data_IF_612406876806
#
_entry.id   IF_612406876806
#
_cell.length_a   1.000
_cell.length_b   1.000
_cell.length_c   1.000
_cell.angle_alpha   90.00
_cell.angle_beta   90.00
_cell.angle_gamma   90.00
#
_symmetry.space_group_name_H-M   'P 1'
#
loop_
_entity.id
_entity.type
_entity.pdbx_description
1 polymer ?
#
# COMPACT_ATOMS: atom_id res chain seq x y z
N UNK A 1 4.88 -17.30 3.45
CA UNK A 1 5.20 -16.44 2.24
C UNK A 1 5.42 -15.18 2.00
N UNK A 2 4.86 -14.03 2.65
CA UNK A 2 5.60 -12.84 2.54
C UNK A 2 6.97 -12.37 3.05
N UNK A 3 7.55 -12.79 4.31
CA UNK A 3 8.87 -12.77 4.36
C UNK A 3 10.00 -13.62 3.77
N UNK A 4 9.82 -14.83 2.75
CA UNK A 4 9.85 -15.87 2.30
C UNK A 4 10.06 -15.63 0.85
N UNK A 5 9.39 -14.26 0.56
CA UNK A 5 9.63 -13.82 -0.65
C UNK A 5 9.99 -12.48 -1.05
N UNK A 6 10.81 -12.26 0.32
CA UNK A 6 11.66 -11.38 0.37
C UNK A 6 11.08 -10.04 0.58
N UNK A 7 10.41 -10.17 1.52
CA UNK A 7 9.35 -8.46 1.89
C UNK A 7 10.23 -9.17 3.32
N UNK A 8 11.15 -7.66 4.04
CA UNK A 8 11.76 -8.37 5.22
C UNK A 8 10.43 -7.24 5.73
N UNK A 9 9.74 -5.98 5.47
CA UNK A 9 9.08 -4.91 6.54
C UNK A 9 7.78 -4.60 5.30
N UNK A 10 6.93 -3.96 6.04
CA UNK A 10 5.21 -4.02 4.96
C UNK A 10 4.67 -3.26 5.81
N UNK A 11 3.76 -2.85 4.88
CA UNK A 11 2.95 -1.82 6.26
C UNK A 11 1.49 -2.91 5.56
N UNK A 12 0.47 -3.22 6.22
CA UNK A 12 -0.63 -3.81 6.00
C UNK A 12 -2.10 -2.29 6.66
N UNK A 13 -2.25 -2.16 5.24
CA UNK A 13 -3.03 -0.51 5.25
C UNK A 13 -4.96 -1.23 5.48
N UNK A 14 -5.13 -2.22 6.23
CA UNK A 14 -6.39 -1.96 6.42
C UNK A 14 -6.43 -3.77 7.17
N UNK A 15 -7.14 -3.94 7.89
CA UNK A 15 -7.64 -5.84 8.15
C UNK A 15 -9.15 -5.91 7.98
N UNK A 16 -9.95 -6.42 6.98
CA UNK A 16 -11.05 -6.82 6.45
C UNK A 16 -11.53 -8.04 7.78
N UNK A 17 -12.87 -7.97 8.50
CA UNK A 17 -13.61 -8.95 9.36
C UNK A 17 -12.52 -9.40 10.34
N UNK A 18 -11.57 -8.61 10.74
CA UNK A 18 -10.83 -9.74 11.98
C UNK A 18 -10.24 -8.50 12.85
N UNK A 19 -11.06 -7.04 12.69
CA UNK A 19 -10.82 -6.01 13.96
C UNK A 19 -9.25 -5.78 13.98
N UNK A 20 -8.51 -6.04 15.03
CA UNK A 20 -7.57 -5.70 15.01
C UNK A 20 -6.05 -6.95 15.05
N UNK A 21 -6.89 -8.03 14.52
CA UNK A 21 -6.28 -8.88 14.13
C UNK A 21 -4.84 -8.71 13.53
N UNK A 22 -4.33 -8.07 13.08
CA UNK A 22 -3.49 -7.59 12.67
C UNK A 22 -2.28 -7.15 13.76
N UNK A 23 -2.70 -6.34 14.02
CA UNK A 23 -1.79 -6.29 15.74
C UNK A 23 -1.47 -7.21 16.22
N UNK A 24 -2.18 -8.06 16.41
CA UNK A 24 -1.54 -9.63 17.30
C UNK A 24 -0.74 -10.28 16.56
N UNK A 25 -0.86 -9.88 15.08
CA UNK A 25 0.23 -10.70 14.31
C UNK A 25 1.54 -9.85 14.08
N UNK A 26 1.91 -8.46 13.96
CA UNK A 26 2.37 -7.34 14.41
C UNK A 26 3.50 -8.25 15.87
N UNK A 27 2.67 -8.14 16.59
CA UNK A 27 2.92 -8.46 18.30
C UNK A 27 4.14 -9.47 18.55
N UNK A 28 3.25 -10.48 17.83
CA UNK A 28 3.72 -12.23 17.68
C UNK A 28 4.89 -11.76 17.07
N UNK A 29 4.91 -11.56 15.96
CA UNK A 29 6.38 -11.05 15.21
C UNK A 29 7.74 -10.44 15.70
N UNK A 30 6.86 -9.68 16.66
CA UNK A 30 7.73 -8.91 17.45
C UNK A 30 8.38 -9.41 18.44
N UNK A 31 7.65 -10.04 19.17
CA UNK A 31 7.85 -11.19 20.49
C UNK A 31 8.37 -12.12 19.78
N UNK A 32 9.09 -12.39 18.56
CA UNK A 32 9.33 -13.38 17.90
C UNK A 32 8.90 -15.17 18.14
N UNK A 33 7.15 -14.90 18.10
CA UNK A 33 6.98 -16.45 18.32
C UNK A 33 6.58 -16.77 17.19
N UNK A 34 6.38 -16.08 16.30
CA UNK A 34 6.10 -16.31 14.68
C UNK A 34 7.33 -15.60 13.91
N UNK A 35 7.95 -16.40 12.60
CA UNK A 35 8.34 -15.47 11.88
C UNK A 35 7.50 -14.80 10.60
N UNK A 36 7.94 -13.51 10.41
CA UNK A 36 7.16 -12.63 9.61
C UNK A 36 8.23 -11.37 9.25
N UNK A 37 7.67 -10.53 8.44
CA UNK A 37 8.11 -9.50 8.22
C UNK A 37 8.01 -7.83 9.68
N UNK A 38 8.96 -7.06 9.51
CA UNK A 38 8.28 -6.07 10.19
C UNK A 38 6.84 -5.47 9.72
N UNK A 39 6.29 -5.48 11.16
CA UNK A 39 4.55 -4.70 9.90
C UNK A 39 4.45 -3.29 10.66
N UNK A 40 4.13 -2.61 9.91
CA UNK A 40 3.12 -1.28 10.64
C UNK A 40 1.22 -1.86 9.64
N UNK A 41 0.46 -1.58 11.04
CA UNK A 41 -0.76 -2.04 10.52
C UNK A 41 -1.89 -1.17 10.79
N UNK A 42 -3.11 -0.99 10.15
CA UNK A 42 -3.87 0.21 10.64
C UNK A 42 -5.17 -0.34 10.84
N UNK A 43 -5.06 -1.87 11.65
CA UNK A 43 -6.28 -2.62 11.76
C UNK A 43 -7.67 -2.04 11.35
N UNK A 44 -8.75 -2.45 11.97
CA UNK A 44 -10.01 -1.70 10.90
C UNK A 44 -10.05 -0.90 10.39
N UNK A 45 -11.20 -0.21 9.20
CA UNK A 45 -11.76 0.73 8.50
C UNK A 45 -12.31 1.89 9.05
N UNK A 46 -12.46 2.74 8.84
CA UNK A 46 -13.45 3.92 9.66
C UNK A 46 -14.26 4.24 8.39
N UNK A 47 -15.98 4.19 8.91
CA UNK A 47 -16.87 4.56 7.61
C UNK A 47 -17.95 5.49 7.94
N UNK A 48 -17.69 6.69 7.14
CA UNK A 48 -19.06 7.62 7.09
C UNK A 48 -20.46 6.53 7.08
N UNK A 49 -21.16 7.02 8.35
CA UNK A 49 -22.64 6.55 8.25
C UNK A 49 -23.55 7.06 8.71
N UNK A 50 -24.40 8.03 8.07
CA UNK A 50 -24.88 9.17 8.45
C UNK A 50 -25.99 8.93 9.34
N UNK A 51 -26.55 7.88 8.76
CA UNK A 51 -27.80 7.42 8.43
C UNK A 51 -27.72 5.78 9.40
N UNK A 52 -29.05 5.53 10.36
CA UNK A 52 -29.16 4.07 10.93
C UNK A 52 -28.92 3.25 9.90
N UNK A 53 -28.46 2.62 9.34
CA UNK A 53 -28.59 1.04 8.53
C UNK A 53 -28.34 0.10 8.65
N UNK A 54 -27.91 -1.00 7.99
CA UNK A 54 -27.25 -2.13 8.90
C UNK A 54 -25.78 -1.53 9.45
N UNK A 55 -25.95 -2.05 11.12
CA UNK A 55 -24.31 -2.09 11.09
C UNK A 55 -23.05 -2.24 10.27
N UNK A 56 -22.26 -1.18 10.05
CA UNK A 56 -21.23 -2.06 9.79
C UNK A 56 -20.36 -3.03 10.46
N UNK A 57 -20.15 -4.57 10.16
CA UNK A 57 -19.54 -5.19 10.75
C UNK A 57 -18.38 -4.55 11.42
N UNK A 58 -18.57 -4.49 13.26
CA UNK A 58 -17.75 -3.96 13.73
C UNK A 58 -16.30 -4.45 13.76
N UNK A 59 -16.09 -5.89 13.43
CA UNK A 59 -14.96 -5.99 12.67
C UNK A 59 -13.88 -5.65 11.55
N UNK A 60 -15.25 -5.34 10.91
CA UNK A 60 -14.90 -4.66 9.55
C UNK A 60 -14.35 -3.32 9.92
N UNK A 61 -15.27 -2.24 10.28
CA UNK A 61 -14.89 -0.85 10.66
C UNK A 61 -15.54 -0.08 11.74
N UNK A 62 -15.22 0.94 12.05
CA UNK A 62 -15.93 1.80 12.90
C UNK A 62 -16.52 2.44 12.02
N UNK A 63 -18.26 2.73 12.48
CA UNK A 63 -19.01 3.50 11.54
C UNK A 63 -19.04 5.15 12.01
N UNK A 64 -19.04 5.58 11.78
CA UNK A 64 -19.20 7.26 12.47
C UNK A 64 -19.84 8.18 11.78
N UNK A 65 -20.72 9.34 12.35
CA UNK A 65 -22.16 9.83 12.07
C UNK A 65 -21.82 11.29 12.43
N UNK A 66 -20.34 11.94 12.92
CA UNK A 66 -20.01 13.24 13.08
C UNK A 66 -18.83 13.61 13.05
N UNK A 67 -18.10 14.49 13.07
CA UNK A 67 -17.18 15.22 13.40
C UNK A 67 -16.40 14.66 14.47
N UNK A 68 -17.33 14.70 15.60
CA UNK A 68 -16.45 14.26 16.85
C UNK A 68 -16.54 12.45 17.16
N UNK A 69 -17.51 11.63 16.06
CA UNK A 69 -17.35 10.59 16.11
C UNK A 69 -16.20 10.18 15.46
N UNK A 70 -15.73 10.95 14.20
CA UNK A 70 -14.22 10.64 13.83
C UNK A 70 -13.27 10.91 14.49
N UNK A 71 -13.07 11.52 15.27
CA UNK A 71 -11.72 12.10 16.41
C UNK A 71 -11.96 11.09 17.10
N UNK A 72 -13.04 10.68 17.87
CA UNK A 72 -13.04 9.76 18.66
C UNK A 72 -12.82 8.13 18.34
N UNK A 73 -13.20 8.02 16.83
CA UNK A 73 -12.96 6.87 16.53
C UNK A 73 -10.86 6.60 16.04
N UNK A 74 -10.75 7.74 15.71
CA UNK A 74 -9.00 7.77 15.67
C UNK A 74 -8.46 7.65 16.76
N UNK A 75 -8.54 8.00 18.15
CA UNK A 75 -8.27 7.94 19.39
C UNK A 75 -8.73 6.70 19.78
N UNK A 76 -9.44 5.65 19.56
CA UNK A 76 -9.60 4.65 19.93
C UNK A 76 -8.73 3.20 19.06
N UNK A 77 -8.18 3.92 17.76
CA UNK A 77 -7.20 3.10 17.21
C UNK A 77 -6.31 3.06 17.30
N UNK A 78 -5.77 4.27 18.25
CA UNK A 78 -4.87 5.01 18.37
C UNK A 78 -4.46 4.38 19.72
N UNK A 79 -5.12 4.03 20.89
CA UNK A 79 -5.24 3.54 22.29
C UNK A 79 -5.06 1.93 21.86
N UNK A 80 -5.64 1.39 20.45
CA UNK A 80 -5.18 0.20 20.32
C UNK A 80 -3.77 -0.30 19.92
N UNK A 81 -2.91 0.84 19.33
CA UNK A 81 -1.64 0.83 19.28
C UNK A 81 -1.47 0.89 17.59
N UNK A 82 -2.48 0.92 16.79
CA UNK A 82 -2.06 1.10 15.20
C UNK A 82 -0.85 1.88 14.93
N UNK A 83 -0.49 1.94 13.53
CA UNK A 83 0.42 2.98 13.03
C UNK A 83 -0.15 3.70 12.29
N UNK A 84 -1.11 3.23 11.45
CA UNK A 84 -1.90 3.98 10.29
C UNK A 84 -3.28 4.35 10.65
N UNK A 85 -4.10 4.87 10.43
CA UNK A 85 -5.84 5.38 10.13
C UNK A 85 -5.53 4.64 8.52
N UNK A 86 -6.54 3.45 8.23
CA UNK A 86 -6.98 3.93 7.15
C UNK A 86 -8.38 3.78 6.63
N UNK A 87 -8.80 5.21 5.97
CA UNK A 87 -9.25 5.61 5.23
C UNK A 87 -10.35 5.37 3.56
N UNK A 88 -11.55 5.50 3.52
CA UNK A 88 -12.11 4.91 2.36
C UNK A 88 -12.86 6.47 1.62
N UNK A 89 -12.21 7.31 1.33
CA UNK A 89 -12.82 8.55 0.68
C UNK A 89 -13.46 8.36 -0.76
N UNK A 90 -13.38 7.24 -1.06
CA UNK A 90 -14.22 6.74 -2.31
C UNK A 90 -14.71 5.03 -2.21
N UNK A 91 -15.87 4.87 -2.83
CA UNK A 91 -16.38 3.43 -2.75
C UNK A 91 -15.96 3.08 -4.07
N UNK A 92 -17.04 1.90 -4.69
CA UNK A 92 -17.23 1.87 -5.70
C UNK A 92 -16.68 2.27 -6.95
N UNK A 93 -16.62 2.15 -8.49
CA UNK A 93 -16.70 3.01 -9.31
C UNK A 93 -17.64 2.42 -10.36
N UNK A 94 -17.99 3.00 -11.23
CA UNK A 94 -18.98 2.52 -12.70
C UNK A 94 -18.95 3.19 -13.22
N UNK A 95 -19.20 3.17 -14.85
CA UNK A 95 -19.12 3.69 -15.86
C UNK A 95 -21.02 4.22 -16.25
N UNK A 96 -20.62 5.77 -17.05
CA UNK A 96 -21.57 6.16 -17.63
C UNK A 96 -21.84 5.51 -18.76
N UNK A 97 -23.56 5.61 -19.83
CA UNK A 97 -23.64 5.09 -20.66
C UNK A 97 -22.58 5.51 -22.07
N UNK A 98 -22.09 6.92 -21.62
CA UNK A 98 -20.91 7.59 -22.98
C UNK A 98 -19.44 7.42 -22.08
N UNK A 99 -19.51 6.19 -20.88
CA UNK A 99 -18.27 5.47 -20.75
C UNK A 99 -17.21 6.36 -19.95
N UNK A 100 -17.80 7.57 -19.21
CA UNK A 100 -17.02 8.39 -18.06
C UNK A 100 -17.20 7.57 -16.71
N UNK A 101 -15.84 7.47 -16.00
CA UNK A 101 -15.58 6.66 -14.82
C UNK A 101 -16.52 7.63 -14.33
N UNK A 102 -17.09 6.71 -12.84
CA UNK A 102 -17.85 7.49 -11.97
C UNK A 102 -17.12 6.97 -10.65
N UNK A 103 -17.00 7.64 -9.58
CA UNK A 103 -16.63 7.44 -8.11
C UNK A 103 -17.30 7.56 -7.21
N UNK A 104 -17.76 6.69 -6.35
CA UNK A 104 -18.88 7.06 -5.07
C UNK A 104 -18.15 7.65 -4.17
N UNK A 105 -18.77 8.54 -3.73
CA UNK A 105 -17.90 9.44 -2.63
C UNK A 105 -18.45 9.20 -1.27
N UNK A 106 -17.59 8.98 -0.35
CA UNK A 106 -18.42 8.34 1.12
C UNK A 106 -17.89 8.77 1.97
N UNK A 107 -17.23 10.32 2.20
CA UNK A 107 -17.01 10.70 3.23
C UNK A 107 -17.27 12.44 2.87
N UNK A 108 -17.78 13.41 3.53
CA UNK A 108 -17.92 14.91 3.67
C UNK A 108 -16.71 15.43 3.85
N UNK A 109 -15.91 16.29 3.16
CA UNK A 109 -14.96 16.65 3.34
C UNK A 109 -14.07 17.35 4.66
N UNK A 110 -15.58 17.90 5.32
CA UNK A 110 -15.57 17.92 6.89
C UNK A 110 -15.15 17.04 7.78
N UNK A 111 -15.79 16.02 7.51
CA UNK A 111 -15.17 14.88 7.98
C UNK A 111 -14.13 14.37 7.48
N UNK A 112 -13.45 13.80 6.64
CA UNK A 112 -12.49 13.32 6.28
C UNK A 112 -11.14 14.47 6.58
N UNK A 113 -11.30 15.43 7.13
CA UNK A 113 -10.33 16.81 7.26
C UNK A 113 -9.84 16.30 8.95
N UNK A 114 -11.00 16.17 9.31
CA UNK A 114 -11.06 15.58 10.96
C UNK A 114 -10.54 14.09 11.29
N UNK A 115 -11.07 12.88 10.31
CA UNK A 115 -9.68 12.34 10.71
C UNK A 115 -8.22 12.44 10.28
N UNK A 116 -8.26 13.09 9.36
CA UNK A 116 -6.55 13.22 8.79
C UNK A 116 -6.17 14.29 9.75
N UNK A 117 -6.69 15.44 10.16
CA UNK A 117 -5.87 16.47 11.31
C UNK A 117 -5.94 16.05 12.85
N UNK A 118 -6.58 15.04 13.44
CA UNK A 118 -6.66 13.96 14.32
C UNK A 118 -5.63 12.93 14.18
N UNK A 119 -5.88 12.41 13.33
CA UNK A 119 -4.70 11.25 13.14
C UNK A 119 -3.21 12.20 12.99
N UNK A 120 -3.14 13.08 12.15
CA UNK A 120 -1.79 13.88 12.59
C UNK A 120 -1.59 14.08 14.10
N UNK A 121 -2.19 14.66 14.78
CA UNK A 121 -2.17 15.32 16.15
C UNK A 121 -2.08 14.34 16.65
N UNK A 122 -1.89 13.17 16.71
CA UNK A 122 -1.92 11.98 17.30
C UNK A 122 -0.66 11.39 16.92
N UNK A 123 0.17 11.75 16.08
CA UNK A 123 1.25 11.19 15.85
C UNK A 123 0.94 9.84 15.01
N UNK A 124 0.47 9.56 13.82
CA UNK A 124 -0.32 8.68 12.72
C UNK A 124 -0.27 9.10 11.77
N UNK A 125 -0.20 8.31 10.91
CA UNK A 125 -0.42 8.74 8.90
C UNK A 125 -1.43 8.13 8.73
N UNK A 126 -2.10 8.84 7.90
CA UNK A 126 -3.52 8.07 6.50
C UNK A 126 -3.08 7.43 5.47
N UNK A 127 -4.01 6.41 5.38
CA UNK A 127 -3.61 6.01 4.01
C UNK A 127 -4.97 5.82 3.30
N UNK A 128 -5.01 6.32 2.24
CA UNK A 128 -6.56 6.94 2.22
C UNK A 128 -7.03 5.72 0.65
N UNK A 129 -7.26 4.99 0.71
CA UNK A 129 -8.27 4.73 -0.45
C UNK A 129 -9.08 5.41 -1.85
N UNK A 130 -8.25 5.78 -2.72
CA UNK A 130 -9.13 6.71 -3.05
C UNK A 130 -9.01 6.51 -5.13
N UNK A 131 -9.66 5.75 -5.34
CA UNK A 131 -9.84 5.85 -6.99
C UNK A 131 -10.07 7.27 -8.16
N UNK A 132 -10.77 8.11 -7.58
CA UNK A 132 -10.96 8.75 -8.41
C UNK A 132 -12.01 10.56 -8.07
N UNK A 133 -12.39 11.18 -8.74
CA UNK A 133 -13.65 12.32 -8.96
C UNK A 133 -13.30 13.22 -7.70
N UNK A 134 -14.55 13.54 -7.06
CA UNK A 134 -14.74 14.42 -5.58
C UNK A 134 -13.72 13.72 -4.63
N UNK A 135 -13.88 12.26 -4.55
CA UNK A 135 -13.13 11.54 -2.84
C UNK A 135 -11.58 11.68 -2.93
N UNK A 136 -11.37 11.40 -4.28
CA UNK A 136 -9.66 11.49 -4.42
C UNK A 136 -9.50 13.02 -4.61
N UNK A 137 -10.38 14.25 -4.66
CA UNK A 137 -10.08 15.18 -4.64
C UNK A 137 -9.29 15.84 -2.83
N UNK A 138 -11.07 15.13 -2.77
CA UNK A 138 -10.68 15.50 -0.79
C UNK A 138 -9.73 14.47 -0.08
N UNK A 139 -9.27 13.48 -0.65
CA UNK A 139 -8.02 12.90 -0.12
C UNK A 139 -7.05 14.02 -0.15
N UNK A 140 -6.61 14.21 -1.16
CA UNK A 140 -5.43 15.58 -1.61
C UNK A 140 -5.68 16.59 -0.64
N UNK A 141 -7.12 17.41 -0.55
CA UNK A 141 -7.46 18.42 -0.20
C UNK A 141 -7.31 18.28 1.52
N UNK A 142 -7.82 17.50 2.10
CA UNK A 142 -7.19 16.57 3.62
C UNK A 142 -6.02 16.41 4.07
N UNK A 143 -4.93 16.02 3.03
CA UNK A 143 -3.68 16.07 3.16
C UNK A 143 -3.38 14.74 3.78
N UNK A 144 -4.46 13.43 2.98
CA UNK A 144 -4.21 12.20 3.49
C UNK A 144 -1.99 11.61 3.11
N UNK A 145 -1.39 11.20 3.70
CA UNK A 145 0.03 11.35 3.67
C UNK A 145 0.01 9.92 2.87
N UNK A 146 -0.39 9.44 2.35
CA UNK A 146 -0.60 8.56 0.94
C UNK A 146 -2.13 8.43 0.36
N UNK A 147 -2.08 8.04 -0.93
CA UNK A 147 -2.92 8.82 -1.67
C UNK A 147 -2.83 6.76 -2.89
N UNK A 148 -3.65 6.22 -2.32
CA UNK A 148 -3.60 4.80 -2.62
C UNK A 148 -4.57 4.34 -4.31
N UNK A 149 -4.14 3.72 -4.73
CA UNK A 149 -4.82 3.00 -6.09
C UNK A 149 -4.58 4.41 -7.18
N UNK A 150 -5.34 5.74 -6.95
CA UNK A 150 -5.60 6.94 -7.57
C UNK A 150 -5.87 6.68 -9.37
N UNK A 151 -6.38 5.85 -9.55
CA UNK A 151 -7.25 5.71 -10.67
C UNK A 151 -7.18 6.70 -11.43
N UNK A 152 -8.23 7.97 -11.24
CA UNK A 152 -8.63 8.87 -12.16
C UNK A 152 -7.57 10.18 -11.20
N UNK A 153 -6.11 9.81 -11.37
CA UNK A 153 -4.97 10.99 -11.24
C UNK A 153 -5.45 11.93 -12.47
N UNK A 154 -5.05 13.30 -12.05
CA UNK A 154 -4.90 14.34 -13.12
C UNK A 154 -3.02 14.46 -13.01
N UNK A 155 -2.34 15.39 -13.97
CA UNK A 155 -1.36 16.07 -13.48
C UNK A 155 -1.62 17.60 -12.64
N UNK A 156 -2.30 17.96 -12.73
CA UNK A 156 -2.54 18.88 -11.81
C UNK A 156 -2.78 18.29 -10.40
N UNK A 157 -3.31 17.09 -9.92
CA UNK A 157 -3.49 16.70 -8.66
C UNK A 157 -2.04 15.55 -8.48
N UNK A 158 -1.38 15.53 -9.34
CA UNK A 158 0.19 14.80 -8.80
C UNK A 158 0.99 16.19 -8.53
N UNK A 159 0.86 16.96 -9.32
CA UNK A 159 1.67 18.38 -9.09
C UNK A 159 1.45 18.45 -7.40
N UNK A 160 -0.34 18.06 -7.18
CA UNK A 160 0.07 18.94 -5.71
C UNK A 160 0.04 18.50 -4.94
N UNK A 161 0.33 16.86 -5.00
CA UNK A 161 0.81 15.79 -4.40
C UNK A 161 1.82 16.19 -3.81
N UNK A 162 2.65 16.26 -4.94
CA UNK A 162 4.37 16.64 -4.56
C UNK A 162 4.62 17.83 -3.85
N UNK A 163 3.42 18.96 -3.89
CA UNK A 163 3.86 20.20 -3.41
C UNK A 163 3.39 20.41 -1.86
N UNK A 164 2.29 19.25 -1.72
CA UNK A 164 2.21 18.63 0.06
C UNK A 164 3.42 17.45 0.40
N UNK A 165 3.64 17.09 -0.06
CA UNK A 165 4.89 15.93 0.22
C UNK A 165 3.92 15.17 0.29
N UNK A 166 2.80 14.67 0.20
CA UNK A 166 2.34 13.42 0.12
C UNK A 166 2.84 12.20 -0.66
N UNK A 167 2.55 11.34 -0.46
CA UNK A 167 2.96 9.84 -1.33
C UNK A 167 1.62 9.14 -2.31
N UNK A 168 2.51 8.48 -3.40
CA UNK A 168 1.03 7.56 -4.17
C UNK A 168 1.79 6.26 -4.48
N UNK A 169 0.78 5.49 -3.73
CA UNK A 169 0.86 4.32 -4.16
C UNK A 169 0.13 3.29 -4.94
N UNK A 170 0.33 2.95 -6.02
CA UNK A 170 -0.72 2.79 -7.22
C UNK A 170 -1.08 1.77 -7.00
N UNK A 171 -0.65 0.38 -5.96
CA UNK A 171 -1.01 -1.22 -6.07
C UNK A 171 -1.34 -1.45 -7.82
N UNK A 172 -0.81 -1.32 -8.52
CA UNK A 172 -0.95 -1.46 -9.58
C UNK A 172 -1.35 -2.87 -10.03
N UNK A 173 -0.43 -3.83 -9.60
CA UNK A 173 -1.09 -4.97 -9.84
C UNK A 173 -2.18 -5.79 -9.18
N UNK A 174 -2.84 -5.65 -8.37
CA UNK A 174 -3.88 -5.69 -7.87
C UNK A 174 -4.93 -5.53 -8.56
N UNK A 175 -4.67 -4.12 -9.20
CA UNK A 175 -5.97 -3.63 -10.30
C UNK A 175 -5.65 -4.22 -11.34
N UNK A 176 -5.44 -4.95 -11.92
CA UNK A 176 -4.98 -5.41 -13.18
C UNK A 176 -4.75 -6.68 -13.67
N UNK A 177 -4.72 -7.48 -14.26
CA UNK A 177 -5.16 -8.74 -15.00
C UNK A 177 -3.86 -9.09 -14.41
N UNK A 178 -4.00 -10.39 -14.16
CA UNK A 178 -4.72 -11.49 -13.91
C UNK A 178 -6.07 -11.15 -12.39
N UNK A 179 -5.06 -10.09 -11.64
CA UNK A 179 -5.85 -10.32 -10.58
C UNK A 179 -7.03 -9.05 -10.58
N UNK A 180 -7.36 -8.43 -11.01
CA UNK A 180 -8.37 -7.78 -10.83
C UNK A 180 -9.93 -8.85 -10.83
N UNK A 181 -10.34 -8.56 -9.93
CA UNK A 181 -11.84 -9.30 -9.45
C UNK A 181 -12.62 -9.55 -10.47
N UNK A 182 -13.41 -10.36 -10.69
CA UNK A 182 -14.72 -10.76 -12.17
C UNK A 182 -15.60 -9.66 -11.33
N UNK A 183 -15.83 -9.87 -10.12
CA UNK A 183 -17.25 -8.74 -9.57
C UNK A 183 -17.19 -7.80 -10.61
N UNK A 184 -16.49 -6.87 -10.73
CA UNK A 184 -16.35 -5.61 -11.90
C UNK A 184 -16.88 -5.85 -12.87
N UNK A 185 -16.60 -6.99 -13.66
CA UNK A 185 -17.29 -7.33 -14.82
C UNK A 185 -18.45 -7.44 -14.89
N UNK A 186 -18.98 -7.80 -14.10
CA UNK A 186 -21.17 -7.37 -14.13
C UNK A 186 -21.78 -6.07 -14.17
N UNK A 187 -20.39 -5.26 -13.56
CA UNK A 187 -20.83 -3.65 -13.68
C UNK A 187 -20.23 -3.04 -15.04
N UNK A 188 -21.49 -3.17 -16.35
CA UNK A 188 -20.74 -2.68 -17.29
C UNK A 188 -19.65 -2.50 -17.87
N UNK A 189 -18.80 -3.97 -17.85
CA UNK A 189 -17.36 -4.37 -18.43
C UNK A 189 -16.42 -3.57 -18.09
N UNK A 190 -16.61 -3.38 -16.59
CA UNK A 190 -15.60 -2.28 -15.43
C UNK A 190 -14.28 -2.17 -15.77
N UNK A 191 -13.65 -3.50 -15.80
CA UNK A 191 -12.39 -3.63 -15.59
C UNK A 191 -11.10 -3.44 -16.71
N UNK A 192 -12.33 -3.87 -17.74
CA UNK A 192 -11.37 -3.17 -19.06
C UNK A 192 -11.34 -1.87 -19.12
N UNK A 193 -12.38 -1.02 -19.17
CA UNK A 193 -12.64 -0.05 -19.40
C UNK A 193 -11.73 1.01 -18.36
N UNK A 194 -11.26 0.62 -16.77
CA UNK A 194 -10.56 0.96 -15.78
C UNK A 194 -9.07 0.96 -16.32
N UNK A 195 -8.70 -0.48 -16.38
CA UNK A 195 -7.37 -0.39 -16.61
C UNK A 195 -6.49 0.40 -17.68
N UNK A 196 -7.04 0.96 -18.46
CA UNK A 196 -6.50 2.18 -19.42
C UNK A 196 -5.93 3.49 -18.68
N UNK A 197 -7.06 4.34 -17.81
CA UNK A 197 -7.48 4.90 -17.16
C UNK A 197 -6.02 4.76 -16.07
N UNK A 198 -6.44 3.28 -15.32
CA UNK A 198 -4.89 3.49 -14.05
C UNK A 198 -3.84 3.31 -14.59
N UNK A 199 -3.56 2.73 -15.81
CA UNK A 199 -2.41 2.86 -16.46
C UNK A 199 -2.11 4.08 -16.90
N UNK A 200 -2.66 4.98 -17.45
CA UNK A 200 -2.10 6.48 -17.62
C UNK A 200 -2.22 7.00 -16.14
N UNK A 201 -2.90 6.93 -15.19
CA UNK A 201 -2.25 7.58 -13.85
C UNK A 201 -1.07 6.93 -13.45
N UNK A 202 -0.58 5.94 -13.27
CA UNK A 202 0.58 5.24 -13.42
C UNK A 202 1.59 5.58 -13.60
N UNK A 203 1.77 6.07 -15.08
CA UNK A 203 2.70 6.44 -16.10
C UNK A 203 2.94 8.19 -15.87
N UNK A 204 1.73 8.76 -15.80
CA UNK A 204 2.27 9.94 -15.31
C UNK A 204 2.71 10.38 -14.03
N UNK A 205 2.29 9.37 -12.89
CA UNK A 205 2.77 9.77 -11.50
C UNK A 205 4.32 8.98 -11.77
N UNK A 206 4.81 7.87 -12.83
CA UNK A 206 6.12 7.60 -13.04
C UNK A 206 6.73 9.11 -13.45
N UNK A 207 6.48 9.33 -14.12
CA UNK A 207 6.69 10.95 -15.13
C UNK A 207 7.11 11.92 -14.24
N UNK A 208 6.16 12.17 -13.19
CA UNK A 208 6.19 13.45 -12.06
C UNK A 208 7.39 13.47 -11.49
N UNK A 209 7.87 14.94 -11.95
CA UNK A 209 9.23 14.90 -10.83
C UNK A 209 9.18 14.93 -9.42
N UNK A 210 9.96 14.71 -8.72
CA UNK A 210 9.78 14.65 -7.27
C UNK A 210 8.34 13.88 -6.74
N UNK A 211 7.70 12.86 -7.37
CA UNK A 211 6.61 12.32 -6.65
C UNK A 211 7.40 11.18 -6.15
N UNK A 212 6.46 11.08 -4.99
CA UNK A 212 7.00 9.57 -4.21
C UNK A 212 5.99 8.62 -4.75
N UNK A 213 6.70 7.99 -5.83
CA UNK A 213 5.56 6.65 -5.65
C UNK A 213 6.49 5.40 -4.95
N UNK A 214 5.36 4.67 -4.10
CA UNK A 214 5.60 3.55 -3.77
C UNK A 214 5.36 2.36 -4.27
N UNK A 215 5.77 1.06 -3.93
CA UNK A 215 5.59 -0.38 -4.79
C UNK A 215 4.91 -0.59 -2.78
N UNK A 216 3.04 -0.51 -3.22
CA UNK A 216 2.77 -1.41 -2.43
C UNK A 216 1.97 -2.48 -3.55
N UNK A 217 1.73 -3.56 -3.11
CA UNK A 217 1.26 -4.62 -4.09
C UNK A 217 -0.36 -5.23 -3.46
N UNK A 218 -0.81 -4.17 -2.70
CA UNK A 218 -2.46 -4.73 -2.15
C UNK A 218 -2.99 -6.71 -1.96
N UNK A 219 -1.77 -6.88 -1.51
CA UNK A 219 -2.14 -8.62 -1.91
C UNK A 219 -2.67 -8.90 -0.29
N UNK A 220 -3.64 -10.02 -0.77
CA UNK A 220 -4.71 -9.83 0.62
C UNK A 220 -4.89 -11.50 0.53
N UNK A 221 -4.33 -12.11 -0.04
CA UNK A 221 -4.08 -13.35 0.59
C UNK A 221 -5.06 -14.61 -0.07
N UNK A 222 -6.37 -13.52 -0.94
CA UNK A 222 -7.22 -14.30 -1.40
C UNK A 222 -7.32 -13.97 -3.22
N UNK A 223 -7.21 -13.26 -3.46
CA UNK A 223 -7.34 -12.67 -5.07
C UNK A 223 -5.92 -12.49 -5.48
N UNK A 224 -5.16 -11.61 -4.56
CA UNK A 224 -3.69 -11.79 -5.05
C UNK A 224 -2.51 -12.55 -3.57
N UNK A 225 -1.80 -13.45 -4.30
CA UNK A 225 -1.27 -14.47 -2.79
C UNK A 225 -0.44 -13.28 -2.38
N UNK A 226 0.17 -13.91 -1.02
CA UNK A 226 1.16 -13.76 -0.35
C UNK A 226 2.77 -14.22 -1.12
N UNK A 227 3.48 -13.48 -1.14
CA UNK A 227 4.56 -14.41 -1.73
C UNK A 227 4.95 -13.60 -3.48
N UNK A 228 3.87 -13.46 -4.02
CA UNK A 228 3.91 -13.02 -5.55
C UNK A 228 3.90 -11.47 -5.86
N UNK A 229 3.94 -10.89 -4.51
CA UNK A 229 4.13 -9.28 -4.28
C UNK A 229 5.47 -8.56 -5.39
N UNK A 230 6.26 -9.07 -5.86
CA UNK A 230 7.88 -8.64 -6.37
C UNK A 230 6.74 -8.42 -8.08
N UNK A 231 5.79 -8.96 -8.22
CA UNK A 231 5.30 -8.56 -9.50
C UNK A 231 5.04 -7.21 -9.57
N UNK A 232 4.64 -6.58 -8.63
CA UNK A 232 4.30 -4.79 -8.42
C UNK A 232 5.72 -4.00 -9.04
N UNK A 233 6.70 -4.68 -8.80
CA UNK A 233 8.26 -4.22 -9.33
C UNK A 233 8.38 -4.03 -11.15
N UNK A 234 7.86 -5.25 -11.59
CA UNK A 234 7.89 -5.29 -12.95
C UNK A 234 6.37 -4.65 -13.55
N UNK A 235 5.53 -4.25 -12.80
CA UNK A 235 4.80 -4.10 -13.23
C UNK A 235 4.58 -2.19 -13.13
N UNK A 236 5.41 -1.88 -12.41
CA UNK A 236 5.80 -0.38 -12.05
C UNK A 236 6.77 -0.40 -13.24
N UNK A 237 8.49 -0.81 -13.67
CA UNK A 237 9.09 -0.99 -14.19
C UNK A 237 8.26 -0.68 -15.69
N UNK A 238 8.20 -1.41 -16.12
CA UNK A 238 7.39 -2.22 -17.45
C UNK A 238 6.43 -1.22 -18.25
N UNK A 239 4.95 -1.53 -17.20
CA UNK A 239 3.54 -0.94 -17.54
C UNK A 239 3.80 0.83 -17.37
N UNK A 240 4.18 0.66 -15.89
CA UNK A 240 3.96 1.96 -15.07
C UNK A 240 5.00 2.88 -15.95
N UNK A 241 6.29 2.55 -16.98
CA UNK A 241 7.37 3.47 -17.32
C UNK A 241 8.37 3.76 -16.60
N UNK A 242 8.56 3.09 -15.45
CA UNK A 242 9.29 3.98 -14.10
C UNK A 242 11.16 3.47 -14.13
N UNK A 243 11.16 2.29 -14.97
CA UNK A 243 12.14 1.33 -15.69
C UNK A 243 12.83 0.90 -14.38
N UNK A 244 13.69 -0.53 -14.21
CA UNK A 244 13.99 -1.27 -13.23
C UNK A 244 14.28 -0.70 -11.63
N UNK A 245 15.69 0.59 -11.85
CA UNK A 245 16.15 1.13 -10.79
C UNK A 245 15.22 1.73 -9.94
N UNK A 246 14.59 2.69 -10.36
CA UNK A 246 13.11 3.78 -9.36
C UNK A 246 11.73 2.64 -9.13
N UNK A 247 11.48 1.65 -10.02
CA UNK A 247 10.97 0.55 -9.22
C UNK A 247 11.26 0.06 -7.74
N UNK A 248 12.73 -0.52 -7.97
CA UNK A 248 13.54 -0.83 -7.21
C UNK A 248 13.53 -0.13 -5.59
N UNK A 249 13.63 1.40 -5.70
CA UNK A 249 13.57 2.33 -5.11
C UNK A 249 12.42 2.63 -4.69
N UNK A 250 11.07 2.27 -5.18
CA UNK A 250 10.23 2.73 -4.49
C UNK A 250 9.91 1.77 -3.80
N UNK A 251 9.65 0.38 -3.69
CA UNK A 251 9.97 -0.41 -2.51
C UNK A 251 10.99 -1.00 -1.40
N UNK A 252 12.11 0.49 -1.78
CA UNK A 252 13.10 0.22 -0.71
C UNK A 252 13.51 1.35 0.01
N UNK A 253 13.52 2.58 -0.62
CA UNK A 253 14.35 3.96 -0.03
C UNK A 253 12.83 4.39 0.24
N UNK A 254 12.05 4.64 -1.14
CA UNK A 254 10.57 5.27 -0.74
C UNK A 254 9.65 4.82 0.17
N UNK A 255 9.54 3.58 0.09
CA UNK A 255 8.72 2.44 1.41
C UNK A 255 9.21 3.32 2.44
N UNK A 256 10.32 3.08 2.60
CA UNK A 256 11.21 3.50 4.11
C UNK A 256 10.70 4.91 4.52
N UNK A 257 11.06 5.37 3.82
CA UNK A 257 11.17 7.01 3.76
C UNK A 257 9.21 7.43 3.96
N UNK A 258 8.43 7.17 3.44
CA UNK A 258 7.23 6.83 3.79
C UNK A 258 6.42 5.98 4.74
N UNK A 259 6.94 5.20 5.54
CA UNK A 259 6.84 4.82 6.41
C UNK A 259 7.57 5.14 7.93
N UNK A 260 8.41 5.90 7.51
CA UNK A 260 9.20 6.76 8.96
C UNK A 260 9.70 5.56 9.24
N UNK A 261 10.88 4.84 8.16
CA UNK A 261 11.62 3.74 9.03
C UNK A 261 13.16 3.95 8.19
N UNK A 262 13.07 4.96 7.14
CA UNK A 262 14.54 5.55 6.62
C UNK A 262 15.86 5.45 7.42
N UNK A 263 15.46 5.66 8.68
CA UNK A 263 16.73 5.56 9.44
C UNK A 263 17.24 4.07 9.71
N UNK A 264 16.39 3.20 9.45
CA UNK A 264 16.64 1.33 9.62
C UNK A 264 16.70 0.70 8.78
N UNK A 265 15.89 1.10 7.58
CA UNK A 265 15.80 0.07 6.57
C UNK A 265 16.18 1.13 4.89
N UNK A 266 15.74 0.52 3.93
CA UNK A 266 15.77 0.87 2.65
C UNK A 266 17.01 1.03 1.92
N UNK A 267 17.65 0.73 2.51
CA UNK A 267 19.42 0.93 1.90
C UNK A 267 20.13 -0.01 2.72
N UNK A 268 21.34 -0.01 1.98
CA UNK A 268 22.51 -1.07 2.16
C UNK A 268 23.71 -0.43 2.94
N UNK A 269 23.56 0.51 4.34
CA UNK A 269 24.05 1.34 4.96
C UNK A 269 24.57 1.53 6.06
N UNK A 270 25.59 1.46 6.59
CA UNK A 270 26.19 0.90 8.09
C UNK A 270 24.77 1.75 9.13
N UNK A 271 24.54 0.72 10.29
CA UNK A 271 23.84 1.37 11.24
C UNK A 271 22.47 1.01 10.90
N UNK A 272 21.97 0.42 9.33
CA UNK A 272 20.99 0.00 9.54
C UNK A 272 20.83 -1.29 9.30
N UNK A 273 19.63 -2.21 10.07
CA UNK A 273 19.19 -3.35 9.97
C UNK A 273 20.16 -4.18 8.72
N UNK A 274 20.65 -5.30 8.99
CA UNK A 274 20.78 -6.05 8.07
C UNK A 274 19.86 -6.70 7.49
N UNK A 275 18.63 -6.54 6.55
CA UNK A 275 18.00 -6.79 5.98
C UNK A 275 18.31 -7.03 4.50
N UNK A 276 18.22 -8.03 4.13
CA UNK A 276 19.15 -8.27 3.12
C UNK A 276 18.36 -9.18 2.21
N UNK A 277 18.50 -8.87 0.56
CA UNK A 277 17.90 -9.87 -0.43
C UNK A 277 18.68 -10.06 -1.58
N UNK A 278 19.09 -11.13 -2.03
CA UNK A 278 20.11 -11.38 -3.55
C UNK A 278 18.86 -12.50 -4.14
N UNK A 279 19.15 -12.14 -5.28
CA UNK A 279 18.93 -12.58 -6.56
C UNK A 279 20.28 -13.32 -7.46
N UNK A 280 19.81 -14.43 -8.38
CA UNK A 280 21.14 -14.82 -9.12
C UNK A 280 21.27 -14.04 -10.28
N UNK A 281 20.58 -12.98 -11.17
CA UNK A 281 20.68 -12.17 -12.43
C UNK A 281 20.99 -10.61 -11.04
N UNK A 282 20.91 -9.87 -12.62
CA UNK A 282 21.14 -8.82 -12.48
C UNK A 282 19.65 -7.69 -12.17
N UNK A 283 18.55 -7.45 -10.91
CA UNK A 283 17.40 -6.95 -11.04
C UNK A 283 17.42 -5.77 -11.74
N UNK A 284 18.37 -4.77 -12.05
CA UNK A 284 18.45 -3.64 -13.14
C UNK A 284 18.36 -3.82 -14.46
N UNK A 285 18.98 -5.22 -14.40
CA UNK A 285 18.85 -4.96 -16.27
C UNK A 285 17.51 -6.47 -16.33
N UNK A 286 16.91 -6.97 -15.72
CA UNK A 286 15.77 -7.94 -15.50
C UNK A 286 14.98 -7.81 -14.35
N UNK A 287 14.25 -6.94 -14.05
CA UNK A 287 13.53 -6.46 -13.23
C UNK A 287 12.59 -7.70 -12.58
N UNK A 288 12.34 -9.31 -13.49
CA UNK A 288 11.96 -10.18 -12.99
C UNK A 288 12.42 -11.06 -11.93
N UNK A 289 13.94 -10.97 -12.25
CA UNK A 289 14.93 -11.40 -10.95
C UNK A 289 14.29 -11.26 -9.29
N UNK A 290 13.79 -10.02 -9.13
CA UNK A 290 13.39 -10.00 -7.79
C UNK A 290 11.67 -11.02 -7.81
N UNK A 291 11.37 -11.73 -8.27
CA UNK A 291 10.04 -12.94 -8.41
C UNK A 291 10.85 -13.86 -8.11
N UNK A 292 12.21 -14.13 -8.01
CA UNK A 292 13.00 -15.95 -7.89
C UNK A 292 14.09 -14.95 -6.85
N UNK A 293 13.70 -14.70 -5.79
CA UNK A 293 14.51 -14.57 -4.80
C UNK A 293 15.33 -16.00 -4.42
N UNK A 294 16.35 -15.48 -4.42
CA UNK A 294 17.46 -16.91 -3.55
C UNK A 294 17.84 -16.76 -2.03
N UNK A 295 17.54 -15.46 -1.50
CA UNK A 295 18.70 -15.12 -0.32
C UNK A 295 18.02 -13.89 0.51
N UNK A 296 17.41 -14.51 1.37
CA UNK A 296 16.46 -13.27 2.54
C UNK A 296 17.47 -13.04 3.81
N UNK A 297 17.49 -12.53 4.42
CA UNK A 297 18.08 -12.14 5.46
C UNK A 297 17.30 -11.12 5.98
N UNK A 298 16.63 -11.23 7.31
CA UNK A 298 15.88 -10.18 8.32
C UNK A 298 17.01 -10.11 9.52
N UNK A 299 17.09 -8.73 10.05
CA UNK A 299 18.26 -8.69 11.11
C UNK A 299 19.12 -9.12 11.28
N UNK A 300 19.88 -9.58 10.27
CA UNK A 300 21.07 -10.56 10.14
C UNK A 300 20.75 -12.26 10.42
N UNK A 301 19.68 -12.23 10.64
CA UNK A 301 19.14 -13.63 10.68
C UNK A 301 19.16 -14.27 9.20
N UNK A 302 19.16 -15.15 8.54
CA UNK A 302 19.24 -15.89 7.45
C UNK A 302 17.59 -16.55 7.55
N UNK A 303 17.06 -16.45 6.52
CA UNK A 303 15.90 -17.00 6.55
C UNK A 303 15.52 -17.85 5.28
N UNK A 304 16.18 -17.27 4.35
CA UNK A 304 16.02 -17.98 3.07
C UNK A 304 17.43 -18.26 2.63
N UNK A 305 18.44 -19.44 2.15
CA UNK A 305 19.35 -19.48 0.94
C UNK A 305 19.38 -21.04 0.22
N UNK A 306 19.39 -19.92 -0.89
CA UNK A 306 19.18 -21.60 -2.12
C UNK A 306 20.75 -21.25 -2.97
N UNK A 307 21.46 -20.33 -2.55
CA UNK A 307 22.61 -20.29 -3.33
C UNK A 307 23.07 -21.69 -2.86
N UNK A 308 23.84 -22.41 -3.82
CA UNK A 308 24.65 -23.35 -3.88
C UNK A 308 25.71 -23.07 -2.44
N UNK A 309 25.79 -23.50 -0.99
CA UNK A 309 27.19 -23.79 -0.36
C UNK A 309 28.24 -24.05 -1.13
N UNK A 310 29.35 -23.54 -1.48
CA UNK A 310 30.18 -23.63 -1.93
C UNK A 310 31.25 -24.84 -0.79
N UNK A 311 31.52 -26.34 -1.53
CA UNK A 311 32.53 -26.48 -1.01
C UNK A 311 33.65 -26.20 -1.13
N UNK A 312 34.18 -25.39 0.25
CA UNK A 312 36.11 -24.68 0.36
C UNK A 312 36.58 -26.05 0.15
N UNK A 313 36.37 -26.18 -1.33
CA UNK A 313 37.89 -26.77 -1.52
C UNK A 313 39.06 -26.19 -0.96
N UNK A 314 39.68 -26.71 0.05
CA UNK A 314 40.75 -26.07 1.20
C UNK A 314 41.64 -27.52 0.17
N UNK A 315 42.24 -26.95 -0.81
CA UNK A 315 43.54 -27.60 -1.57
C UNK A 315 44.59 -27.28 -0.45
N UNK A 316 45.50 -27.78 0.38
CA UNK A 316 46.82 -27.39 0.64
C UNK A 316 47.68 -27.52 -0.48
#
# INVERSE_FOLDING_TARGET
ATLRGGFRSAGNMGSHNIGYGDLEIRNAIDMGEIDGPRFQVAGRGIRWQPKPGAPADPLDAIAIRSVEDARAAVGEHVKHGVDWIKLYPTGAYSFTTTGEARYELTYPLPVLQALVEETHRLGRKTACHSFGGDGLAFTITAGCDTVEHGYGLTQQQLDTIVKKGLAYDPTFVRYTEPYMDDNDAKNTGGKFRMIPIFERAVKMGAATKGLRVMAGSGADGSTFVHGAQALEFEWLAKRGGMGSVRAIQAGTIVNAEVMGWQRDIGSITKGKFADLVAVSGDPVADITELQRVKFVMKGGKTIRNEFPTGTTNTTR
#
